data_IF_310606817991
#
_entry.id   IF_310606817991
#
_cell.length_a   1.000
_cell.length_b   1.000
_cell.length_c   1.000
_cell.angle_alpha   90.00
_cell.angle_beta   90.00
_cell.angle_gamma   90.00
#
_symmetry.space_group_name_H-M   'P 1'
#
loop_
_entity.id
_entity.type
_entity.pdbx_description
1 polymer ?
#
# COMPACT_ATOMS: atom_id res chain seq x y z
N UNK A 1 -15.75 14.63 -5.68
CA UNK A 1 -14.62 14.14 -5.19
C UNK A 1 -14.31 12.53 -5.63
N UNK A 2 -13.71 12.76 -7.20
CA UNK A 2 -13.16 11.66 -7.66
C UNK A 2 -12.24 10.74 -6.74
N UNK A 3 -12.75 9.11 -6.69
CA UNK A 3 -12.38 8.36 -5.38
C UNK A 3 -11.25 7.90 -6.89
N UNK A 4 -10.03 7.99 -7.39
CA UNK A 4 -9.14 7.88 -8.21
C UNK A 4 -9.02 6.30 -7.77
N UNK A 5 -9.00 5.64 -6.88
CA UNK A 5 -9.12 3.91 -6.84
C UNK A 5 -10.21 3.96 -6.25
N UNK A 6 -11.37 3.73 -6.26
CA UNK A 6 -12.86 3.58 -6.03
C UNK A 6 -13.25 2.32 -6.80
N UNK A 7 -13.23 1.01 -6.01
CA UNK A 7 -13.31 -0.03 -7.34
C UNK A 7 -12.13 -0.83 -7.35
N UNK A 8 -11.02 -0.63 -7.01
CA UNK A 8 -9.47 -1.04 -6.82
C UNK A 8 -9.21 -1.88 -5.87
N UNK A 9 -9.06 -3.18 -5.90
CA UNK A 9 -7.80 -3.47 -4.87
C UNK A 9 -6.31 -2.84 -4.67
N UNK A 10 -6.12 -3.54 -3.67
CA UNK A 10 -4.50 -2.42 -2.91
C UNK A 10 -3.46 -2.55 -4.13
N UNK A 11 -3.44 -4.13 -4.76
CA UNK A 11 -2.19 -3.85 -5.82
C UNK A 11 -2.49 -3.52 -7.14
N UNK A 12 -4.12 -3.26 -6.99
CA UNK A 12 -4.12 -2.53 -8.77
C UNK A 12 -3.98 -0.98 -8.24
N UNK A 13 -4.17 -0.76 -7.20
CA UNK A 13 -3.82 0.74 -6.95
C UNK A 13 -2.29 1.09 -6.47
N UNK A 14 -1.66 0.38 -6.26
CA UNK A 14 -0.04 0.22 -6.19
C UNK A 14 0.54 0.30 -7.50
N UNK A 15 -0.24 -0.49 -8.64
CA UNK A 15 0.39 -0.38 -9.52
C UNK A 15 0.25 0.39 -10.82
N UNK A 16 -1.25 1.26 -10.50
CA UNK A 16 -1.47 1.96 -11.10
C UNK A 16 -0.83 4.01 -10.78
N UNK A 17 -0.63 3.53 -9.15
CA UNK A 17 0.53 4.58 -8.93
C UNK A 17 1.81 4.28 -9.20
N UNK A 18 2.17 3.36 -9.58
CA UNK A 18 3.30 3.36 -10.33
C UNK A 18 4.52 3.07 -8.88
N UNK A 19 3.87 2.49 -7.63
CA UNK A 19 4.22 2.13 -6.35
C UNK A 19 4.56 0.64 -6.15
N UNK A 20 4.05 -0.20 -7.20
CA UNK A 20 3.85 -1.62 -6.83
C UNK A 20 5.42 -2.24 -6.33
N UNK A 21 6.56 -1.96 -7.28
CA UNK A 21 7.91 -2.06 -7.36
C UNK A 21 8.33 -1.92 -5.70
N UNK A 22 8.34 -0.45 -5.18
CA UNK A 22 8.88 -0.14 -4.00
C UNK A 22 8.00 -0.51 -3.41
N UNK A 23 6.60 -0.82 -2.96
CA UNK A 23 6.07 -1.56 -1.82
C UNK A 23 6.82 -2.63 -1.81
N UNK A 24 7.03 -3.82 -2.66
CA UNK A 24 7.26 -4.92 -2.99
C UNK A 24 9.04 -4.98 -1.70
N UNK A 25 9.79 -3.85 -2.27
CA UNK A 25 10.76 -3.73 -1.92
C UNK A 25 10.76 -3.41 -0.27
N UNK A 26 10.00 -2.14 0.00
CA UNK A 26 9.95 -1.95 1.35
C UNK A 26 9.55 -3.16 2.19
N UNK A 27 8.24 -3.99 1.62
CA UNK A 27 8.32 -5.35 2.42
C UNK A 27 9.42 -6.23 2.35
N UNK A 28 10.14 -6.31 1.45
CA UNK A 28 11.25 -7.72 1.23
C UNK A 28 12.44 -6.67 2.27
N UNK A 29 12.54 -5.65 2.64
CA UNK A 29 13.67 -4.71 3.73
C UNK A 29 13.01 -5.01 5.00
N UNK A 30 11.95 -5.62 5.19
CA UNK A 30 11.00 -5.32 6.74
C UNK A 30 10.60 -3.53 7.06
N UNK A 31 10.93 -2.70 6.06
CA UNK A 31 11.02 -1.34 6.42
C UNK A 31 9.23 -0.60 6.84
N UNK A 32 8.56 -1.20 7.90
CA UNK A 32 7.60 -0.77 7.88
C UNK A 32 7.22 0.75 7.89
N UNK A 33 7.91 1.14 8.14
CA UNK A 33 7.56 2.96 7.88
C UNK A 33 6.81 3.53 6.17
N UNK A 34 8.14 3.19 5.59
CA UNK A 34 8.16 3.21 4.21
C UNK A 34 6.82 2.14 3.63
N UNK A 35 6.66 0.97 3.72
CA UNK A 35 5.63 0.57 3.79
C UNK A 35 3.97 1.24 4.21
N UNK A 36 4.31 1.72 5.01
CA UNK A 36 2.88 2.74 5.28
C UNK A 36 2.88 3.99 4.72
N UNK A 37 4.14 4.16 4.30
CA UNK A 37 4.01 5.64 3.74
C UNK A 37 4.00 5.46 2.11
N UNK A 38 3.75 4.47 1.71
CA UNK A 38 3.25 4.13 0.15
C UNK A 38 1.96 3.58 -0.02
N UNK A 39 1.67 2.89 1.42
CA UNK A 39 -0.17 2.26 1.06
C UNK A 39 -0.69 3.89 1.57
N UNK A 40 -0.31 4.76 2.42
CA UNK A 40 -1.15 6.16 2.64
C UNK A 40 -0.79 7.14 0.80
N UNK A 41 -0.08 7.16 0.18
CA UNK A 41 -0.55 7.58 -1.24
C UNK A 41 -1.37 6.85 -1.99
N UNK A 42 -1.73 5.90 -1.66
CA UNK A 42 -3.13 4.51 -2.59
C UNK A 42 -3.85 4.81 -2.02
N UNK A 43 -4.59 5.79 -0.81
CA UNK A 43 -5.41 6.96 -0.53
C UNK A 43 -5.87 5.94 0.12
N UNK A 44 -4.98 4.77 0.72
CA UNK A 44 -5.75 3.71 2.14
C UNK A 44 -5.33 4.27 3.64
N UNK A 45 -6.10 3.71 4.46
CA UNK A 45 -6.16 4.42 5.51
C UNK A 45 -5.60 3.47 6.49
N UNK A 46 -5.02 4.05 7.67
CA UNK A 46 -4.41 3.13 8.67
C UNK A 46 -5.06 2.20 9.16
N UNK A 47 -6.61 2.00 9.61
CA UNK A 47 -7.67 0.61 9.44
C UNK A 47 -7.83 -0.48 8.29
N UNK A 48 -7.39 0.16 7.03
CA UNK A 48 -6.85 -0.83 6.20
C UNK A 48 -5.35 -1.16 5.81
N UNK A 49 -4.53 -0.45 6.60
CA UNK A 49 -2.99 -0.37 6.44
C UNK A 49 -2.62 -1.71 7.65
N UNK A 50 -3.08 -1.76 8.25
CA UNK A 50 -2.77 -2.83 9.50
C UNK A 50 -2.73 -4.45 9.04
N UNK A 51 -4.02 -4.75 8.60
CA UNK A 51 -4.26 -5.90 8.17
C UNK A 51 -3.86 -6.52 7.13
N UNK A 52 -3.01 -5.11 6.23
CA UNK A 52 -2.52 -5.84 4.72
C UNK A 52 -0.41 -6.05 5.50
N UNK A 53 0.05 -4.81 6.32
CA UNK A 53 1.29 -5.42 6.45
C UNK A 53 1.51 -6.72 7.69
N UNK A 54 0.07 -7.45 8.51
CA UNK A 54 0.25 -8.52 8.75
C UNK A 54 0.05 -9.71 7.77
N UNK A 55 -0.20 -9.29 6.53
CA UNK A 55 -0.29 -10.66 5.85
C UNK A 55 1.03 -10.71 5.19
N UNK A 56 2.03 -9.57 5.09
CA UNK A 56 3.53 -9.54 4.52
C UNK A 56 4.44 -9.92 5.98
N UNK A 57 3.43 -10.14 7.25
CA UNK A 57 4.55 -10.42 8.03
C UNK A 57 5.61 -9.01 8.49
N UNK A 58 4.32 -7.82 8.67
CA UNK A 58 5.36 -6.84 9.01
C UNK A 58 4.55 -5.92 10.65
#
# INVERSE_FOLDING_TARGET
MDNKYAGMTVNERLYVGGLLDEFEKAVSDKNTEKAIQILKEVELTDDNIKPILEKWGL
#
